data_IF_626460380672
#
_entry.id   IF_626460380672
#
_cell.length_a   1.000
_cell.length_b   1.000
_cell.length_c   1.000
_cell.angle_alpha   90.00
_cell.angle_beta   90.00
_cell.angle_gamma   90.00
#
_symmetry.space_group_name_H-M   'P 1'
#
loop_
_entity.id
_entity.type
_entity.pdbx_description
1 polymer ?
#
# COMPACT_ATOMS: atom_id res chain seq x y z
N UNK A 1 -5.07 -7.26 7.10
CA UNK A 1 -5.49 -7.37 5.85
C UNK A 1 -4.66 -6.27 5.09
N UNK A 2 -3.92 -7.07 3.69
CA UNK A 2 -2.99 -6.23 3.24
C UNK A 2 -4.06 -4.71 2.78
N UNK A 3 -3.72 -3.53 2.94
CA UNK A 3 -4.73 -2.50 2.90
C UNK A 3 -4.97 -2.20 1.26
N UNK A 4 -3.40 -1.98 0.48
CA UNK A 4 -3.48 -1.92 -0.35
C UNK A 4 -3.73 -2.61 -1.66
N UNK A 5 -3.62 -4.39 -1.47
CA UNK A 5 -4.20 -4.66 -2.71
C UNK A 5 -5.65 -5.63 -2.78
N UNK A 6 -6.14 -5.94 -4.02
CA UNK A 6 -7.51 -5.97 -4.19
C UNK A 6 -7.35 -7.41 -3.55
N UNK A 7 -8.44 -7.55 -2.89
CA UNK A 7 -8.99 -9.22 -2.29
C UNK A 7 -8.87 -9.90 -3.28
N UNK A 8 -9.91 -9.59 -4.48
CA UNK A 8 -10.00 -11.09 -5.45
C UNK A 8 -9.17 -10.39 -6.69
N UNK A 9 -7.94 -10.30 -6.61
CA UNK A 9 -6.78 -9.81 -6.99
C UNK A 9 -5.38 -9.30 -6.74
N UNK A 10 -4.50 -10.54 -6.04
CA UNK A 10 -3.62 -10.26 -5.32
C UNK A 10 -2.14 -9.32 -5.80
N UNK A 11 -2.71 -8.53 -7.41
CA UNK A 11 -1.22 -8.23 -8.26
C UNK A 11 -2.17 -6.85 -8.53
N UNK A 12 -3.36 -6.69 -8.09
CA UNK A 12 -3.92 -5.50 -8.21
C UNK A 12 -3.78 -4.48 -6.71
N UNK A 13 -2.94 -3.21 -7.02
CA UNK A 13 -2.47 -2.52 -5.78
C UNK A 13 -3.49 -1.05 -6.27
N UNK A 14 -4.60 -0.47 -4.51
CA UNK A 14 -4.62 1.05 -4.69
C UNK A 14 -3.66 2.11 -4.22
N UNK A 15 -3.71 3.19 -4.11
CA UNK A 15 -2.97 4.16 -3.52
C UNK A 15 -3.37 5.37 -4.19
N UNK A 16 -3.12 6.55 -3.11
CA UNK A 16 -3.56 7.77 -3.86
C UNK A 16 -5.58 7.89 -2.93
N UNK A 17 -5.86 9.14 -4.20
CA UNK A 17 -7.23 9.45 -3.37
C UNK A 17 -8.49 8.19 -4.49
N UNK A 18 -8.04 7.53 -4.41
CA UNK A 18 -9.32 6.24 -4.94
C UNK A 18 -9.25 5.58 -3.75
N UNK A 19 -8.34 5.68 -2.98
CA UNK A 19 -8.35 4.78 -1.61
C UNK A 19 -8.94 5.50 -0.55
N UNK A 20 -9.40 6.68 -0.87
CA UNK A 20 -10.52 7.95 0.53
C UNK A 20 -9.10 9.07 1.08
N UNK A 21 -7.49 8.64 0.59
CA UNK A 21 -6.74 9.49 1.17
C UNK A 21 -6.87 11.25 0.46
N UNK A 22 -6.33 12.01 1.34
CA UNK A 22 -6.40 13.49 0.96
C UNK A 22 -5.21 14.23 0.93
N UNK A 23 -4.86 14.57 -0.22
CA UNK A 23 -3.57 15.70 -0.03
C UNK A 23 -2.41 14.79 -0.73
N UNK A 24 -1.27 15.48 -1.00
CA UNK A 24 0.07 15.21 -1.87
C UNK A 24 0.46 14.04 -1.26
N UNK A 25 0.80 14.29 0.28
CA UNK A 25 1.86 13.99 0.90
C UNK A 25 0.94 12.49 1.56
N UNK A 26 -0.22 12.38 1.85
CA UNK A 26 -1.06 10.89 1.68
C UNK A 26 -1.06 10.50 0.32
N UNK A 27 -1.12 10.80 -0.60
CA UNK A 27 -1.28 10.04 -2.10
C UNK A 27 0.06 9.98 -2.27
N UNK A 28 1.25 10.56 -2.44
CA UNK A 28 2.80 9.99 -2.45
C UNK A 28 2.77 8.78 -0.98
N UNK A 29 3.12 8.76 -0.06
CA UNK A 29 2.93 7.89 0.92
C UNK A 29 2.25 6.21 0.81
N UNK A 30 0.82 6.39 0.53
CA UNK A 30 -0.01 5.25 -0.14
C UNK A 30 0.93 4.66 -1.60
N UNK A 31 1.09 5.51 -2.06
CA UNK A 31 1.87 5.09 -3.26
C UNK A 31 3.37 4.47 -3.11
N UNK A 32 3.63 4.83 -2.23
CA UNK A 32 5.10 4.19 -1.79
C UNK A 32 4.98 2.59 -1.11
N UNK A 33 3.89 2.42 -0.11
CA UNK A 33 3.77 1.54 0.44
C UNK A 33 3.17 0.49 -0.42
N UNK A 34 2.33 0.63 -1.54
CA UNK A 34 1.61 0.05 -2.37
C UNK A 34 2.77 -0.44 -3.48
N UNK A 35 3.94 0.61 -3.85
CA UNK A 35 4.94 -0.06 -5.01
C UNK A 35 5.83 -0.90 -4.17
N UNK A 36 6.12 -0.38 -3.01
CA UNK A 36 6.94 -1.47 -2.09
C UNK A 36 6.62 -3.16 -1.87
N UNK A 37 5.44 -2.99 -1.65
CA UNK A 37 4.29 -4.21 -1.51
C UNK A 37 4.54 -5.08 -2.90
N UNK A 38 4.07 -4.34 -4.18
CA UNK A 38 4.20 -4.97 -5.76
C UNK A 38 5.21 -5.02 -5.80
N UNK A 39 6.43 -4.85 -5.36
CA UNK A 39 7.85 -5.08 -5.52
C UNK A 39 8.53 -6.69 -4.90
N UNK A 40 8.14 -6.57 -3.34
CA UNK A 40 7.47 -7.87 -2.85
C UNK A 40 7.19 -9.07 -3.22
N UNK A 41 5.43 -8.64 -3.79
CA UNK A 41 5.24 -9.89 -4.80
C UNK A 41 5.57 -10.56 -5.76
N UNK A 42 5.99 -9.18 -6.44
CA UNK A 42 6.89 -9.60 -7.84
C UNK A 42 7.90 -10.57 -7.52
N UNK A 43 8.45 -10.32 -6.41
CA UNK A 43 10.00 -10.94 -5.91
C UNK A 43 9.72 -12.04 -5.06
N UNK A 44 8.39 -12.72 -5.19
CA UNK A 44 7.80 -13.78 -3.95
C UNK A 44 8.60 -13.45 -2.45
N UNK A 45 8.73 -12.08 -2.25
CA UNK A 45 9.13 -11.78 -0.76
C UNK A 45 7.51 -11.66 -0.04
N UNK A 46 8.05 -11.58 1.11
CA UNK A 46 7.18 -10.83 2.16
C UNK A 46 6.56 -9.49 2.15
N UNK A 47 5.37 -9.19 2.13
CA UNK A 47 5.05 -7.64 2.34
C UNK A 47 5.68 -7.02 3.54
N UNK A 48 5.47 -6.01 3.66
CA UNK A 48 5.88 -4.90 4.52
C UNK A 48 4.80 -4.72 5.26
N UNK A 49 4.62 -4.57 6.47
CA UNK A 49 3.75 -3.60 7.62
C UNK A 49 4.35 -2.70 8.29
N UNK A 50 3.75 -1.80 8.23
CA UNK A 50 4.40 -0.70 8.60
C UNK A 50 3.20 -0.39 9.80
N UNK A 51 3.96 -0.20 10.81
CA UNK A 51 3.48 -0.26 12.38
C UNK A 51 2.34 1.24 12.24
N UNK A 52 1.35 1.14 12.89
CA UNK A 52 -0.21 1.86 13.51
C UNK A 52 0.31 3.12 13.80
N UNK A 53 1.26 2.44 14.68
CA UNK A 53 2.28 3.82 15.69
C UNK A 53 2.74 4.74 14.33
N UNK A 54 3.15 4.70 13.50
CA UNK A 54 3.82 5.46 12.65
C UNK A 54 3.01 6.29 11.60
N UNK A 55 2.93 7.41 10.70
CA UNK A 55 1.69 8.26 10.13
C UNK A 55 1.22 7.53 9.07
N UNK A 56 2.30 6.45 8.10
CA UNK A 56 1.57 5.72 7.28
C UNK A 56 1.24 4.35 7.58
N UNK A 57 1.10 4.12 8.93
CA UNK A 57 0.94 2.80 9.35
C UNK A 57 -0.63 2.48 8.81
N UNK A 58 -0.42 1.39 8.26
CA UNK A 58 -2.63 1.06 8.47
C UNK A 58 -2.72 -0.23 9.09
#
# INVERSE_FOLDING_TARGET
MPHTALKKASNIYFAGQITGVEGYVESASSGMIAGINASMDFLGRERVIFPRSTAIGL
#
